data_IF_061896125427
#
_entry.id   IF_061896125427
#
_cell.length_a   1.000
_cell.length_b   1.000
_cell.length_c   1.000
_cell.angle_alpha   90.00
_cell.angle_beta   90.00
_cell.angle_gamma   90.00
#
_symmetry.space_group_name_H-M   'P 1'
#
loop_
_entity.id
_entity.type
_entity.pdbx_description
1 polymer ?
#
# COMPACT_ATOMS: atom_id res chain seq x y z
N UNK A 1 -5.31 7.10 -11.78
CA UNK A 1 -4.10 7.58 -10.55
C UNK A 1 -5.04 7.11 -9.19
N UNK A 2 -4.27 5.75 -8.22
CA UNK A 2 -5.44 5.41 -6.89
C UNK A 2 -4.85 6.49 -6.18
N UNK A 3 -5.10 5.79 -4.84
CA UNK A 3 -4.77 6.56 -3.68
C UNK A 3 -3.36 6.84 -3.32
N UNK A 4 -2.48 7.43 -2.48
CA UNK A 4 -1.35 7.64 -2.46
C UNK A 4 -0.25 6.41 -1.83
N UNK A 5 -1.36 5.93 -1.16
CA UNK A 5 -1.43 4.71 -0.38
C UNK A 5 -0.49 3.66 -1.82
N UNK A 6 -1.87 3.36 -2.73
CA UNK A 6 -1.53 2.70 -3.74
C UNK A 6 -0.81 2.64 -4.95
N UNK A 7 -0.39 4.10 -4.71
CA UNK A 7 1.07 4.55 -5.48
C UNK A 7 2.15 4.43 -4.87
N UNK A 8 2.14 4.50 -3.72
CA UNK A 8 3.81 4.12 -2.61
C UNK A 8 3.80 2.76 -3.12
N UNK A 9 2.63 1.55 -2.43
CA UNK A 9 3.35 0.23 -2.77
C UNK A 9 3.55 -0.39 -4.48
N UNK A 10 3.39 0.56 -5.21
CA UNK A 10 3.74 0.50 -6.86
C UNK A 10 5.41 0.75 -7.01
N UNK A 11 5.88 1.78 -6.22
CA UNK A 11 6.80 2.56 -6.40
C UNK A 11 8.10 1.71 -5.46
N UNK A 12 7.85 0.69 -4.40
CA UNK A 12 8.78 0.33 -3.45
C UNK A 12 9.13 1.20 -2.07
N UNK A 13 8.11 2.31 -2.10
CA UNK A 13 8.64 3.47 -1.51
C UNK A 13 7.76 3.19 -0.34
N UNK A 14 8.58 2.26 1.00
CA UNK A 14 7.84 1.29 1.84
C UNK A 14 7.89 2.52 3.05
N UNK A 15 8.87 4.21 3.26
CA UNK A 15 8.57 4.99 3.96
C UNK A 15 7.82 5.89 3.51
N UNK A 16 7.42 6.10 2.42
CA UNK A 16 6.11 7.01 2.27
C UNK A 16 5.09 5.79 2.97
N UNK A 17 4.66 5.26 2.06
CA UNK A 17 3.70 3.94 2.52
C UNK A 17 3.54 4.24 4.29
N UNK A 18 5.15 3.70 4.97
CA UNK A 18 4.24 3.99 6.36
C UNK A 18 3.69 5.16 6.91
N UNK A 19 4.41 6.35 6.77
CA UNK A 19 4.14 7.80 6.94
C UNK A 19 2.38 8.00 6.53
N UNK A 20 2.37 7.45 5.68
CA UNK A 20 0.47 7.03 5.21
C UNK A 20 -0.44 6.53 6.08
N UNK A 21 0.15 5.16 6.08
CA UNK A 21 -0.16 4.20 7.92
C UNK A 21 -0.88 4.69 8.53
N UNK A 22 0.50 5.54 9.50
CA UNK A 22 0.24 6.28 10.80
C UNK A 22 -0.22 8.07 10.29
N UNK A 23 -0.48 8.77 9.83
CA UNK A 23 -1.43 9.68 9.16
C UNK A 23 -2.90 8.94 9.46
N UNK A 24 -3.39 7.88 9.13
CA UNK A 24 -4.74 7.24 9.47
C UNK A 24 -4.83 6.81 7.82
N UNK A 25 -4.00 6.87 6.49
CA UNK A 25 -4.68 6.51 5.57
C UNK A 25 -5.52 4.95 5.74
N UNK A 26 -6.48 4.96 4.82
CA UNK A 26 -7.07 3.45 4.68
C UNK A 26 -6.38 2.58 4.09
N UNK A 27 -6.47 1.44 5.13
CA UNK A 27 -5.53 0.97 4.21
C UNK A 27 -6.13 -0.36 3.22
N UNK A 28 -7.15 -0.51 3.24
CA UNK A 28 -8.38 -0.85 2.41
C UNK A 28 -8.93 -0.19 1.47
N UNK A 29 -8.33 0.98 1.30
CA UNK A 29 -9.32 1.92 0.24
C UNK A 29 -8.85 1.49 -1.11
N UNK A 30 -9.34 1.00 -2.33
CA UNK A 30 -9.65 0.72 -3.33
C UNK A 30 -9.25 2.19 -4.37
N UNK A 31 -8.40 2.10 -4.85
CA UNK A 31 -7.95 2.89 -5.50
C UNK A 31 -6.66 2.48 -7.10
N UNK A 32 -7.24 3.05 -8.23
CA UNK A 32 -5.83 3.06 -9.53
C UNK A 32 -6.37 1.80 -9.99
N UNK A 33 -5.24 1.09 -10.79
CA UNK A 33 -5.14 0.12 -11.47
C UNK A 33 -5.02 -1.09 -10.66
N UNK A 34 -4.54 -1.37 -9.54
CA UNK A 34 -4.27 -2.13 -8.94
C UNK A 34 -5.20 -2.76 -7.58
N UNK A 35 -6.33 -1.90 -7.85
CA UNK A 35 -7.20 -2.11 -6.26
C UNK A 35 -6.73 -1.86 -5.28
N UNK A 36 -6.49 -2.50 -3.85
CA UNK A 36 -5.93 -1.90 -2.73
C UNK A 36 -4.39 -1.81 -3.07
N UNK A 37 -3.77 -1.22 -1.91
CA UNK A 37 -2.32 -1.35 -1.68
C UNK A 37 -2.04 -2.49 -1.29
N UNK A 38 -2.48 -3.66 -0.44
CA UNK A 38 -1.66 -5.11 -0.46
C UNK A 38 -1.91 -6.00 -2.02
N UNK A 39 -3.33 -5.18 -2.72
CA UNK A 39 -3.11 -6.01 -4.23
C UNK A 39 -1.60 -5.56 -4.99
N UNK A 40 -1.75 -3.85 -5.16
CA UNK A 40 -0.52 -3.92 -5.68
C UNK A 40 0.63 -4.47 -5.25
N UNK A 41 0.92 -4.48 -4.01
CA UNK A 41 2.19 -5.21 -3.57
C UNK A 41 2.32 -6.51 -3.85
N UNK A 42 1.64 -7.27 -3.58
CA UNK A 42 1.30 -8.87 -4.17
C UNK A 42 1.61 -8.71 -4.97
N UNK A 43 1.18 -8.08 -6.28
CA UNK A 43 1.32 -8.19 -7.80
C UNK A 43 2.87 -7.95 -8.19
N UNK A 44 3.56 -7.19 -7.32
CA UNK A 44 4.76 -6.86 -7.46
C UNK A 44 5.80 -8.09 -7.10
N UNK A 45 5.54 -8.60 -5.65
CA UNK A 45 6.19 -9.50 -5.41
C UNK A 45 7.23 -9.11 -3.69
N UNK A 46 6.48 -7.80 -3.51
CA UNK A 46 7.25 -7.24 -2.48
C UNK A 46 6.73 -7.37 -1.26
N UNK A 47 7.49 -8.28 -0.33
CA UNK A 47 6.74 -8.96 0.49
C UNK A 47 7.27 -8.31 1.66
N UNK A 48 7.90 -6.94 1.67
CA UNK A 48 8.18 -6.21 2.76
C UNK A 48 7.34 -5.34 2.92
N UNK A 49 6.41 -4.82 1.97
CA UNK A 49 4.73 -3.93 1.53
C UNK A 49 3.98 -4.88 2.04
N UNK A 50 4.02 -6.03 1.75
CA UNK A 50 2.99 -6.79 2.12
C UNK A 50 2.95 -7.00 3.22
N UNK A 51 3.93 -6.98 4.07
CA UNK A 51 4.03 -7.58 5.19
C UNK A 51 3.09 -6.55 6.07
N UNK A 52 4.04 -5.37 5.56
CA UNK A 52 3.23 -3.60 6.53
C UNK A 52 1.98 -3.80 6.27
N UNK A 53 1.83 -3.75 4.92
CA UNK A 53 -0.20 -3.74 5.04
C UNK A 53 -1.02 -4.62 5.52
N UNK A 54 -0.29 -5.77 5.91
CA UNK A 54 -1.15 -6.49 6.64
C UNK A 54 -0.91 -6.56 8.21
N UNK A 55 0.12 -5.87 9.03
CA UNK A 55 0.21 -5.03 9.89
C UNK A 55 -0.70 -4.22 10.37
N UNK A 56 -1.07 -3.84 9.48
CA UNK A 56 -1.93 -2.25 9.72
C UNK A 56 -3.59 -2.89 9.40
N UNK A 57 -3.56 -3.89 9.09
CA UNK A 57 -4.88 -4.64 8.97
C UNK A 57 -5.73 -4.36 7.10
N UNK A 58 -4.78 -4.69 6.47
CA UNK A 58 -5.25 -4.75 5.56
C UNK A 58 -6.06 -6.11 4.87
#
# INVERSE_FOLDING_TARGET
>A
YGTALTASAFDGTTGIMQALLEKGADVNKQGGTYGTALQAAAFFGDADNVKMLIEHGA
#
